data_IF_078499117417
#
_entry.id   IF_078499117417
#
_cell.length_a   1.000
_cell.length_b   1.000
_cell.length_c   1.000
_cell.angle_alpha   90.00
_cell.angle_beta   90.00
_cell.angle_gamma   90.00
#
_symmetry.space_group_name_H-M   'P 1'
#
loop_
_entity.id
_entity.type
_entity.pdbx_description
1 polymer ?
#
# COMPACT_ATOMS: atom_id res chain seq x y z
N UNK A 1 33.13 -23.15 -11.93
CA UNK A 1 32.75 -21.70 -12.27
C UNK A 1 30.83 -21.64 -12.43
N UNK A 2 30.23 -21.84 -11.14
CA UNK A 2 29.07 -21.80 -11.17
C UNK A 2 27.70 -20.49 -11.19
N UNK A 3 27.44 -21.01 -12.05
CA UNK A 3 25.92 -20.37 -13.03
C UNK A 3 25.45 -19.57 -12.22
N UNK A 4 25.48 -18.26 -11.63
CA UNK A 4 24.25 -17.50 -11.42
C UNK A 4 23.64 -16.24 -12.40
N UNK A 5 22.86 -16.86 -12.89
CA UNK A 5 21.49 -16.25 -13.90
C UNK A 5 20.50 -16.97 -13.60
N UNK A 6 19.18 -16.13 -13.82
CA UNK A 6 18.35 -16.26 -13.32
C UNK A 6 17.45 -15.91 -12.36
N UNK A 7 17.33 -15.01 -11.56
CA UNK A 7 16.36 -14.11 -10.32
C UNK A 7 16.32 -12.69 -10.50
N UNK A 8 16.49 -12.17 -11.61
CA UNK A 8 16.49 -11.13 -12.01
C UNK A 8 14.91 -10.45 -12.53
N UNK A 9 13.86 -10.03 -11.97
CA UNK A 9 12.99 -10.07 -12.27
C UNK A 9 12.56 -9.57 -13.94
N UNK A 10 11.47 -9.57 -14.67
CA UNK A 10 10.92 -8.82 -15.76
C UNK A 10 11.72 -7.76 -15.92
N UNK A 11 12.44 -7.40 -17.31
CA UNK A 11 13.18 -5.97 -16.94
C UNK A 11 12.22 -4.93 -17.85
N UNK A 12 11.27 -5.32 -18.79
CA UNK A 12 10.18 -4.40 -18.78
C UNK A 12 9.31 -3.94 -17.47
N UNK A 13 8.93 -5.16 -17.01
CA UNK A 13 7.56 -4.64 -15.92
C UNK A 13 8.64 -3.79 -14.67
N UNK A 14 10.01 -3.81 -14.29
CA UNK A 14 10.34 -2.90 -13.72
C UNK A 14 10.80 -1.20 -14.22
N UNK A 15 10.78 -0.90 -15.75
CA UNK A 15 10.73 0.33 -16.33
C UNK A 15 9.15 0.76 -16.38
N UNK A 16 8.17 -0.14 -16.69
CA UNK A 16 6.69 0.18 -16.57
C UNK A 16 6.02 0.50 -14.94
N UNK A 17 6.90 -0.13 -13.72
CA UNK A 17 6.29 0.37 -13.07
C UNK A 17 7.24 1.36 -12.37
N UNK A 18 7.95 1.76 -12.80
CA UNK A 18 9.00 2.65 -12.35
C UNK A 18 8.02 4.09 -13.18
N UNK A 19 7.56 4.00 -14.12
CA UNK A 19 7.56 5.16 -15.05
C UNK A 19 6.07 5.49 -14.21
N UNK A 20 5.06 4.36 -14.22
CA UNK A 20 3.64 4.10 -13.33
C UNK A 20 4.23 4.83 -12.10
N UNK A 21 5.49 4.36 -11.50
CA UNK A 21 5.05 5.78 -9.98
C UNK A 21 5.18 6.79 -10.14
N UNK A 22 6.45 7.76 -11.39
CA UNK A 22 6.59 8.72 -11.78
C UNK A 22 5.59 9.61 -11.51
N UNK A 23 4.68 8.70 -12.70
CA UNK A 23 2.95 9.68 -13.03
C UNK A 23 2.10 9.30 -11.75
N UNK A 24 2.13 8.58 -10.62
CA UNK A 24 1.58 8.21 -9.36
C UNK A 24 1.87 9.32 -8.20
N UNK A 25 3.30 9.70 -8.39
CA UNK A 25 3.47 10.82 -7.19
C UNK A 25 3.19 12.45 -7.54
N UNK A 26 3.44 12.53 -9.65
CA UNK A 26 2.79 13.44 -9.95
C UNK A 26 1.28 14.17 -9.34
N UNK A 27 0.53 12.87 -9.34
CA UNK A 27 -0.94 13.21 -9.68
C UNK A 27 -1.89 12.41 -8.31
N UNK A 28 -0.82 12.11 -7.33
CA UNK A 28 -1.96 11.48 -6.31
C UNK A 28 -0.59 12.36 -5.02
N UNK A 29 -1.14 12.85 -4.21
CA UNK A 29 -1.06 13.53 -2.84
C UNK A 29 -0.43 12.38 -1.78
N UNK A 30 -1.03 11.13 -1.92
CA UNK A 30 -0.54 9.75 -1.05
C UNK A 30 0.67 9.92 -1.19
N UNK A 31 1.26 9.37 -2.51
CA UNK A 31 2.40 8.73 -3.32
C UNK A 31 3.22 10.33 -3.12
N UNK A 32 2.97 11.56 -3.65
CA UNK A 32 3.84 12.60 -3.20
C UNK A 32 4.44 12.76 -1.59
N UNK A 33 2.92 12.73 -1.14
CA UNK A 33 3.77 13.00 0.87
C UNK A 33 4.36 11.72 1.13
N UNK A 34 4.48 10.34 0.37
CA UNK A 34 5.12 9.34 1.06
C UNK A 34 7.03 9.69 0.29
N UNK A 35 6.71 10.20 -0.83
CA UNK A 35 8.44 10.27 -1.24
C UNK A 35 8.60 11.42 -0.81
N UNK A 36 7.99 12.74 -0.63
CA UNK A 36 8.49 13.59 0.20
C UNK A 36 8.79 13.43 1.58
N UNK A 37 8.68 12.89 2.00
CA UNK A 37 8.80 12.18 3.50
C UNK A 37 9.88 11.66 3.49
N UNK A 38 10.44 10.55 2.34
CA UNK A 38 11.47 10.35 2.42
C UNK A 38 12.61 11.11 2.06
N UNK A 39 12.48 11.96 1.46
CA UNK A 39 13.53 12.80 0.71
C UNK A 39 13.88 14.00 2.40
N UNK A 40 12.57 14.40 3.14
CA UNK A 40 13.45 14.99 4.14
C UNK A 40 13.44 14.26 5.50
N UNK A 41 13.57 12.59 5.08
CA UNK A 41 14.66 12.36 6.05
C UNK A 41 15.92 12.18 5.23
N UNK A 42 16.58 12.68 4.43
CA UNK A 42 18.15 12.71 3.81
C UNK A 42 17.69 11.36 2.98
N UNK A 43 16.80 10.76 2.54
CA UNK A 43 17.15 9.12 1.38
C UNK A 43 17.37 9.89 -0.18
N UNK A 44 18.12 9.06 -0.79
CA UNK A 44 18.42 10.02 -1.98
C UNK A 44 17.48 9.64 -3.06
N UNK A 45 17.18 10.10 -4.18
CA UNK A 45 15.99 9.85 -5.18
C UNK A 45 15.87 8.76 -5.19
N UNK A 46 16.66 7.86 -5.78
CA UNK A 46 16.49 7.09 -6.59
C UNK A 46 16.40 5.94 -4.81
N UNK A 47 16.58 5.87 -4.47
CA UNK A 47 15.92 5.09 -3.12
C UNK A 47 14.30 5.35 -2.36
N UNK A 48 13.97 7.31 -2.56
CA UNK A 48 12.69 7.61 -2.35
C UNK A 48 11.97 7.19 -3.39
N UNK A 49 12.44 6.89 -4.61
CA UNK A 49 11.78 6.05 -5.97
C UNK A 49 11.26 4.94 -5.68
N UNK A 50 12.35 4.21 -5.81
CA UNK A 50 12.10 2.55 -5.42
C UNK A 50 11.29 2.37 -4.12
N UNK A 51 11.11 3.10 -3.09
CA UNK A 51 10.43 2.53 -2.00
C UNK A 51 9.13 3.00 -2.54
N UNK A 52 8.52 4.06 -3.48
CA UNK A 52 7.70 4.80 -4.03
C UNK A 52 6.82 3.37 -4.59
N UNK A 53 8.14 2.90 -5.86
CA UNK A 53 7.81 1.31 -6.83
C UNK A 53 7.30 0.11 -6.15
N UNK A 54 7.79 0.01 -4.59
CA UNK A 54 7.41 -1.40 -4.52
C UNK A 54 6.35 -1.04 -3.83
N UNK A 55 5.89 0.27 -3.27
CA UNK A 55 4.55 0.51 -2.35
C UNK A 55 3.77 0.36 -3.35
N UNK A 56 3.53 0.63 -4.90
CA UNK A 56 3.20 0.73 -5.63
C UNK A 56 2.43 -0.91 -6.27
N UNK A 57 3.86 -1.50 -6.11
CA UNK A 57 4.24 -2.79 -6.23
C UNK A 57 3.09 -3.96 -6.04
N UNK A 58 2.78 -3.50 -4.58
CA UNK A 58 2.05 -4.47 -3.37
C UNK A 58 0.69 -4.30 -4.13
N UNK A 59 0.11 -2.66 -4.38
CA UNK A 59 -0.59 -2.47 -3.99
C UNK A 59 -1.80 -3.17 -5.33
N UNK A 60 -0.55 -3.06 -6.72
CA UNK A 60 -1.37 -3.49 -7.62
C UNK A 60 -1.57 -5.04 -7.59
N UNK A 61 -0.40 -5.62 -6.68
CA UNK A 61 -0.56 -7.19 -6.57
C UNK A 61 -1.74 -7.30 -5.96
N UNK A 62 -2.31 -6.76 -4.66
CA UNK A 62 -2.89 -6.68 -3.79
C UNK A 62 -4.68 -7.07 -4.79
N UNK A 63 -4.18 -5.60 -5.44
CA UNK A 63 -5.62 -5.13 -6.26
C UNK A 63 -6.24 -6.22 -7.51
N UNK A 64 -4.61 -6.36 -8.14
CA UNK A 64 -5.25 -8.19 -9.26
C UNK A 64 -5.24 -9.24 -8.46
N UNK A 65 -4.95 -9.62 -7.16
CA UNK A 65 -5.35 -11.05 -6.25
C UNK A 65 -6.62 -11.05 -6.17
N UNK A 66 -7.21 -9.57 -5.81
CA UNK A 66 -8.21 -9.67 -5.24
C UNK A 66 -9.58 -9.17 -5.98
N UNK A 67 -9.43 -9.12 -7.41
CA UNK A 67 -10.31 -8.38 -8.26
C UNK A 67 -10.81 -7.34 -7.77
N UNK A 68 -10.69 -6.20 -6.85
CA UNK A 68 -10.79 -5.12 -6.65
C UNK A 68 -10.05 -4.01 -7.23
N UNK A 69 -11.27 -3.09 -7.23
CA UNK A 69 -11.18 -1.49 -7.77
C UNK A 69 -10.25 -1.12 -6.72
N UNK A 70 -8.68 -0.28 -7.46
CA UNK A 70 -8.23 1.20 -6.56
C UNK A 70 -9.30 1.82 -5.95
N UNK A 71 -8.85 2.19 -4.37
CA UNK A 71 -9.68 2.85 -3.69
C UNK A 71 -8.83 3.75 -3.34
N UNK A 72 -8.67 4.81 -3.57
CA UNK A 72 -7.24 5.70 -2.37
C UNK A 72 -8.11 5.91 -0.89
N UNK A 73 -9.42 5.88 -0.73
CA UNK A 73 -9.55 5.53 0.88
C UNK A 73 -10.21 4.09 1.40
N UNK A 74 -9.36 3.07 0.86
CA UNK A 74 -8.99 2.17 1.32
C UNK A 74 -9.34 1.61 2.80
N UNK A 75 -7.71 2.63 3.01
CA UNK A 75 -7.88 2.33 4.64
C UNK A 75 -8.56 2.74 5.64
N UNK A 76 -9.23 4.53 5.01
CA UNK A 76 -10.00 4.44 5.99
C UNK A 76 -11.41 3.74 6.53
N UNK A 77 -11.71 2.88 4.94
CA UNK A 77 -12.91 1.95 4.87
C UNK A 77 -12.76 1.03 6.38
N UNK A 78 -11.22 0.30 6.09
CA UNK A 78 -11.31 -0.88 6.76
C UNK A 78 -11.12 -0.79 8.60
N UNK A 79 -10.32 0.93 8.72
CA UNK A 79 -10.71 1.38 10.26
C UNK A 79 -11.68 1.46 11.00
N UNK A 80 -13.07 2.03 9.92
CA UNK A 80 -14.23 2.03 10.15
C UNK A 80 -15.02 1.14 9.84
N UNK A 81 -14.13 0.00 9.46
CA UNK A 81 -15.27 -1.16 9.70
C UNK A 81 -14.57 -1.84 11.22
N UNK A 82 -13.52 -1.90 11.44
CA UNK A 82 -12.74 -2.94 11.87
C UNK A 82 -13.66 -1.67 13.74
N UNK A 83 -14.10 -0.27 13.80
CA UNK A 83 -14.84 0.30 15.04
C UNK A 83 -15.85 0.03 14.78
N UNK A 84 -16.68 -0.54 13.89
CA UNK A 84 -18.34 -0.66 13.55
C UNK A 84 -18.06 -1.66 14.26
N UNK A 85 -17.16 -3.00 13.84
CA UNK A 85 -17.30 -4.19 14.66
C UNK A 85 -17.04 -4.25 16.09
N UNK A 86 -16.05 -3.46 16.22
CA UNK A 86 -15.68 -3.47 17.72
C UNK A 86 -16.64 -2.72 18.82
N UNK A 87 -17.29 -1.74 17.68
CA UNK A 87 -18.45 -1.35 18.77
C UNK A 87 -19.81 -2.14 18.92
N UNK A 88 -19.85 -3.56 17.95
CA UNK A 88 -20.68 -4.24 18.06
C UNK A 88 -19.72 -5.43 19.49
N UNK A 89 -18.59 -5.73 19.73
CA UNK A 89 -18.60 -6.64 21.33
C UNK A 89 -18.68 -5.90 22.14
N UNK A 90 -18.45 -4.61 22.10
CA UNK A 90 -18.87 -3.71 23.20
C UNK A 90 -20.31 -3.75 23.60
N UNK A 91 -20.94 -3.57 22.91
CA UNK A 91 -22.49 -3.46 23.10
C UNK A 91 -23.27 -4.89 23.20
N UNK A 92 -22.30 -5.98 22.71
CA UNK A 92 -23.00 -7.63 22.78
C UNK A 92 -22.70 -8.01 24.27
N UNK A 93 -21.32 -6.89 24.46
CA UNK A 93 -20.90 -7.85 26.01
C UNK A 93 -21.87 -6.86 27.08
N UNK A 94 -22.25 -5.49 26.82
CA UNK A 94 -22.82 -4.71 27.63
C UNK A 94 -24.48 -5.67 27.99
N UNK A 95 -24.79 -5.57 26.57
CA UNK A 95 -26.32 -6.82 26.52
C UNK A 95 -26.12 -8.06 27.33
N UNK A 96 -24.96 -8.52 27.59
CA UNK A 96 -24.52 -10.10 28.19
C UNK A 96 -24.90 -9.72 29.58
N UNK A 97 -23.94 -8.93 29.83
CA UNK A 97 -23.87 -8.28 31.51
C UNK A 97 -24.96 -7.82 32.26
N UNK A 98 -26.02 -7.15 31.63
CA UNK A 98 -26.97 -6.81 32.39
C UNK A 98 -28.01 -7.54 32.03
N UNK A 99 -28.08 -9.00 31.34
CA UNK A 99 -29.01 -10.25 31.50
C UNK A 99 -28.47 -11.39 32.18
N UNK A 100 -27.92 -11.31 32.80
CA UNK A 100 -27.28 -11.72 34.15
C UNK A 100 -27.29 -11.41 35.50
#
# INVERSE_FOLDING_TARGET
MFYQEKRKGNRYLRKAVYIAATTAIQNNEYFKNYYMKLRTRGKSHTVAMLAVVGKLLRIIYSLVKNGKKYDPNYHYKLQNQELRVHGNYTAKKLKREIVT
#
